data_IF_955261041398
#
_entry.id   IF_955261041398
#
_cell.length_a   1.000
_cell.length_b   1.000
_cell.length_c   1.000
_cell.angle_alpha   90.00
_cell.angle_beta   90.00
_cell.angle_gamma   90.00
#
_symmetry.space_group_name_H-M   'P 1'
#
loop_
_entity.id
_entity.type
_entity.pdbx_description
1 polymer ?
#
# COMPACT_ATOMS: atom_id res chain seq x y z
N UNK A 1 0.83 -29.89 -32.52
CA UNK A 1 -0.44 -30.49 -31.51
C UNK A 1 0.00 -29.82 -29.92
N UNK A 2 -0.50 -28.07 -30.30
CA UNK A 2 0.15 -28.23 -28.77
C UNK A 2 -0.26 -28.72 -27.60
N UNK A 3 -0.06 -29.03 -27.00
CA UNK A 3 0.06 -30.49 -25.63
C UNK A 3 -1.05 -29.99 -24.66
N UNK A 4 -1.89 -30.67 -24.27
CA UNK A 4 -2.98 -30.47 -22.98
C UNK A 4 -2.31 -29.92 -21.57
N UNK A 5 -1.47 -30.39 -21.88
CA UNK A 5 -0.39 -30.41 -20.30
C UNK A 5 0.44 -28.64 -20.70
N UNK A 6 0.40 -28.40 -21.44
CA UNK A 6 1.32 -26.82 -22.08
C UNK A 6 0.13 -25.75 -21.51
N UNK A 7 -0.81 -26.16 -22.46
CA UNK A 7 -2.12 -25.35 -22.18
C UNK A 7 -2.63 -24.95 -20.84
N UNK A 8 -2.48 -26.21 -19.77
CA UNK A 8 -3.08 -26.15 -18.46
C UNK A 8 -1.54 -25.30 -17.73
N UNK A 9 -0.62 -25.63 -18.18
CA UNK A 9 0.27 -24.97 -17.60
C UNK A 9 0.27 -23.52 -18.01
N UNK A 10 0.33 -22.49 -18.74
CA UNK A 10 0.51 -21.98 -19.29
C UNK A 10 -1.06 -20.88 -18.94
N UNK A 11 -2.36 -21.88 -18.82
CA UNK A 11 -3.42 -21.35 -18.14
C UNK A 11 -3.45 -21.21 -16.17
N UNK A 12 -2.75 -22.19 -15.81
CA UNK A 12 -2.28 -21.85 -14.72
C UNK A 12 -1.11 -20.55 -14.32
N UNK A 13 -0.78 -20.44 -14.96
CA UNK A 13 0.43 -19.24 -14.52
C UNK A 13 -0.25 -18.16 -14.99
N UNK A 14 -1.30 -17.78 -16.04
CA UNK A 14 -1.96 -16.78 -16.39
C UNK A 14 -2.69 -16.40 -15.37
N UNK A 15 -3.42 -17.33 -14.78
CA UNK A 15 -4.28 -16.81 -13.45
C UNK A 15 -3.89 -16.65 -12.27
N UNK A 16 -2.28 -17.11 -12.22
CA UNK A 16 -1.79 -16.52 -10.83
C UNK A 16 -1.30 -14.94 -11.36
N UNK A 17 -0.88 -14.74 -12.41
CA UNK A 17 -0.54 -13.38 -12.94
C UNK A 17 -1.20 -12.49 -12.91
N UNK A 18 -2.48 -12.32 -13.06
CA UNK A 18 -4.08 -11.54 -13.17
C UNK A 18 -3.98 -11.05 -11.62
N UNK A 19 -4.21 -11.86 -10.85
CA UNK A 19 -4.35 -11.47 -9.23
C UNK A 19 -3.56 -10.79 -8.83
N UNK A 20 -1.88 -10.71 -9.23
CA UNK A 20 -1.31 -10.24 -8.30
C UNK A 20 -1.18 -8.55 -7.75
N UNK A 21 -1.39 -7.74 -9.35
CA UNK A 21 -1.18 -6.50 -8.97
C UNK A 21 -2.59 -5.80 -9.88
N UNK A 22 -2.80 -5.23 -9.01
CA UNK A 22 -3.59 -3.99 -9.77
C UNK A 22 -3.80 -2.51 -9.78
N UNK A 23 -4.36 -1.88 -11.13
CA UNK A 23 -4.86 -0.44 -11.10
C UNK A 23 -5.60 0.32 -10.58
N UNK A 24 -5.27 1.47 -10.29
CA UNK A 24 -5.99 2.34 -9.45
C UNK A 24 -6.25 3.40 -10.22
N UNK A 25 -7.39 4.17 -10.15
CA UNK A 25 -7.89 5.22 -10.87
C UNK A 25 -7.85 6.26 -9.04
N UNK A 26 -6.95 6.96 -9.37
CA UNK A 26 -7.05 8.17 -8.67
C UNK A 26 -7.51 9.68 -8.59
N UNK A 27 -8.21 10.11 -9.71
CA UNK A 27 -8.68 10.76 -10.00
C UNK A 27 -9.46 11.95 -9.00
N UNK A 28 -10.52 10.86 -7.98
CA UNK A 28 -11.04 11.77 -7.18
C UNK A 28 -10.27 11.54 -5.58
N UNK A 29 -8.95 11.34 -5.37
CA UNK A 29 -7.90 10.74 -4.05
C UNK A 29 -8.63 12.49 -3.54
N UNK A 30 -8.71 13.52 -3.74
CA UNK A 30 -9.55 14.65 -3.21
C UNK A 30 -10.48 14.48 -2.34
N UNK A 31 -11.42 13.43 -2.97
CA UNK A 31 -12.46 13.31 -2.24
C UNK A 31 -12.60 11.76 -1.56
N UNK A 32 -11.41 11.77 -1.55
CA UNK A 32 -11.03 9.57 -0.20
C UNK A 32 -11.29 9.10 -1.34
N UNK A 33 -11.37 8.93 -2.65
CA UNK A 33 -11.97 8.00 -3.07
C UNK A 33 -11.05 7.65 -4.24
N UNK A 34 -10.62 6.25 -4.18
CA UNK A 34 -9.65 5.79 -4.92
C UNK A 34 -10.36 4.10 -5.74
N UNK A 35 -10.33 4.18 -6.87
CA UNK A 35 -11.00 3.04 -7.46
C UNK A 35 -10.11 2.37 -7.74
N UNK A 36 -10.64 0.53 -7.16
CA UNK A 36 -9.08 -0.35 -7.69
C UNK A 36 -9.67 -1.21 -8.79
N UNK A 37 -9.35 -1.58 -9.84
CA UNK A 37 -9.97 -2.91 -10.45
C UNK A 37 -8.22 -3.65 -11.10
N UNK A 38 -8.66 -4.95 -11.21
CA UNK A 38 -7.68 -5.74 -12.01
C UNK A 38 -7.15 -5.21 -13.14
N UNK A 39 -5.89 -5.38 -13.35
CA UNK A 39 -5.25 -5.26 -14.95
C UNK A 39 -5.83 -6.12 -16.11
N UNK A 40 -5.87 -5.13 -17.12
CA UNK A 40 -6.08 -6.03 -18.49
C UNK A 40 -4.86 -6.41 -19.23
N UNK A 41 -5.27 -7.46 -20.02
CA UNK A 41 -4.02 -7.66 -20.70
C UNK A 41 -3.40 -6.94 -21.61
N UNK A 42 -3.77 -5.82 -22.14
CA UNK A 42 -3.05 -4.86 -22.55
C UNK A 42 -2.11 -4.05 -21.86
N UNK A 43 -2.78 -3.93 -20.42
CA UNK A 43 -1.89 -3.23 -19.56
C UNK A 43 -0.83 -4.24 -18.65
N UNK A 44 -1.04 -5.18 -18.99
CA UNK A 44 -0.22 -6.97 -18.48
C UNK A 44 0.88 -7.07 -19.44
N UNK A 45 0.75 -6.81 -20.78
CA UNK A 45 1.86 -6.96 -21.84
C UNK A 45 2.64 -5.46 -21.78
N UNK A 46 1.94 -4.35 -21.62
CA UNK A 46 2.89 -3.07 -21.53
C UNK A 46 3.32 -3.17 -20.02
N UNK A 47 3.43 -3.92 -19.23
CA UNK A 47 3.84 -3.79 -17.82
C UNK A 47 3.73 -2.78 -16.85
N UNK A 48 2.50 -2.64 -17.24
CA UNK A 48 1.70 -1.47 -16.09
C UNK A 48 1.00 -2.09 -15.34
N UNK A 49 1.48 -1.09 -14.09
CA UNK A 49 1.14 -1.72 -12.57
C UNK A 49 2.16 -2.43 -11.83
N UNK A 50 3.20 -3.22 -12.46
CA UNK A 50 4.76 -4.20 -12.62
C UNK A 50 5.75 -2.83 -12.69
N UNK A 51 5.57 -2.65 -13.83
CA UNK A 51 7.60 -2.07 -14.07
C UNK A 51 6.68 -0.50 -14.73
N UNK A 52 5.39 0.04 -14.68
CA UNK A 52 5.35 1.03 -14.49
C UNK A 52 4.31 1.63 -13.58
N UNK A 53 3.82 2.78 -13.33
CA UNK A 53 2.69 3.29 -12.50
C UNK A 53 1.25 2.64 -12.98
N UNK A 54 0.92 2.13 -11.14
CA UNK A 54 -0.16 1.21 -11.63
C UNK A 54 -1.31 2.38 -11.38
N UNK A 55 -1.23 3.55 -11.67
CA UNK A 55 -2.32 4.64 -11.79
C UNK A 55 -2.53 5.22 -12.74
N UNK A 56 -3.82 4.72 -13.16
CA UNK A 56 -4.49 4.68 -14.83
C UNK A 56 -3.94 5.67 -15.66
N UNK A 57 -3.92 7.10 -15.20
CA UNK A 57 -3.75 8.15 -15.42
C UNK A 57 -1.90 8.68 -15.45
N UNK A 58 -1.21 7.64 -15.25
CA UNK A 58 0.14 7.78 -15.17
C UNK A 58 1.07 7.23 -15.82
N UNK A 59 2.24 7.48 -16.13
CA UNK A 59 2.92 6.17 -17.35
C UNK A 59 4.69 6.50 -16.32
N UNK A 60 4.77 6.92 -15.11
CA UNK A 60 6.17 7.27 -14.76
C UNK A 60 6.49 5.54 -14.59
N UNK A 61 7.83 5.63 -14.91
CA UNK A 61 8.30 4.74 -14.29
C UNK A 61 9.77 4.56 -13.71
N UNK A 62 10.04 5.49 -13.32
CA UNK A 62 11.02 5.36 -12.54
C UNK A 62 10.33 5.96 -10.55
N UNK A 63 11.22 5.68 -9.77
CA UNK A 63 10.75 6.02 -8.22
C UNK A 63 9.37 4.91 -8.02
N UNK A 64 9.61 3.68 -8.63
CA UNK A 64 8.02 3.17 -8.17
C UNK A 64 8.55 2.38 -6.78
N UNK A 65 7.21 2.41 -6.31
CA UNK A 65 7.02 1.51 -4.66
C UNK A 65 6.05 0.71 -4.88
N UNK A 66 5.84 -1.03 -4.00
CA UNK A 66 5.11 -1.44 -4.15
C UNK A 66 4.40 -1.86 -3.05
N UNK A 67 2.73 -1.13 -2.93
CA UNK A 67 2.04 -0.95 -1.53
C UNK A 67 0.93 -1.66 -1.74
N UNK A 68 0.49 -2.77 -0.42
CA UNK A 68 -0.40 -2.86 -0.21
C UNK A 68 -2.11 -2.75 -0.39
N UNK A 69 -2.65 -3.27 -0.79
CA UNK A 69 -4.23 -2.33 -0.32
C UNK A 69 -5.35 -3.62 -0.49
N UNK A 70 -6.03 -3.28 0.51
CA UNK A 70 -7.37 -4.09 0.54
C UNK A 70 -8.25 -3.97 -1.08
N UNK A 71 -8.78 -4.46 -1.75
CA UNK A 71 -9.39 -4.98 -2.94
C UNK A 71 -10.55 -5.67 -2.74
N UNK A 72 -11.46 -4.82 -2.34
CA UNK A 72 -12.99 -5.42 -2.76
C UNK A 72 -13.59 -5.25 -3.85
N UNK A 73 -14.11 -6.49 -4.15
CA UNK A 73 -14.51 -6.79 -5.50
C UNK A 73 -15.73 -7.57 -5.67
N UNK A 74 -16.45 -8.12 -6.80
CA UNK A 74 -17.47 -8.97 -6.74
C UNK A 74 -17.19 -10.28 -8.26
N UNK A 75 -17.49 -11.31 -7.06
CA UNK A 75 -17.10 -11.84 -8.05
C UNK A 75 -18.39 -13.56 -8.08
N UNK A 76 -19.11 -14.03 -9.49
CA UNK A 76 -20.42 -14.36 -9.34
C UNK A 76 -21.62 -14.36 -8.41
N UNK A 77 -21.95 -13.00 -8.20
CA UNK A 77 -22.94 -12.17 -7.19
C UNK A 77 -22.16 -12.00 -5.37
N UNK A 78 -20.85 -12.58 -5.64
CA UNK A 78 -20.58 -12.78 -3.93
C UNK A 78 -19.48 -11.73 -3.67
N UNK A 79 -19.17 -11.13 -2.94
CA UNK A 79 -18.17 -9.66 -2.62
C UNK A 79 -17.67 -10.59 -1.80
N UNK A 80 -15.90 -10.34 -2.30
CA UNK A 80 -15.06 -10.41 -2.01
C UNK A 80 -13.46 -9.62 -1.97
N UNK A 81 -12.28 -10.04 -0.82
CA UNK A 81 -11.65 -9.19 -1.00
C UNK A 81 -10.47 -9.83 -0.74
N UNK A 82 -9.65 -9.28 -1.50
CA UNK A 82 -8.34 -9.68 -1.19
C UNK A 82 -6.90 -8.26 -1.27
N UNK A 83 -5.71 -8.85 -0.81
CA UNK A 83 -5.14 -7.79 -0.23
C UNK A 83 -4.26 -8.10 -1.58
N UNK A 84 -4.09 -7.03 -2.78
CA UNK A 84 -3.36 -7.36 -3.83
C UNK A 84 -2.00 -5.93 -3.91
N UNK A 85 -0.56 -5.97 -4.55
CA UNK A 85 0.42 -5.24 -4.82
C UNK A 85 -0.40 -4.12 -5.96
N UNK A 86 -0.10 -2.68 -5.57
CA UNK A 86 -0.30 -1.62 -6.42
C UNK A 86 1.18 -1.16 -5.92
N UNK A 87 1.48 -0.78 -7.51
CA UNK A 87 2.68 -0.24 -7.93
C UNK A 87 2.53 1.45 -8.18
N UNK A 88 2.54 2.00 -7.42
CA UNK A 88 2.92 3.81 -7.24
C UNK A 88 3.91 4.12 -7.58
N UNK A 89 4.41 5.38 -8.21
CA UNK A 89 6.00 6.20 -8.21
C UNK A 89 5.58 6.97 -6.85
N UNK A 90 6.11 8.09 -6.25
CA UNK A 90 6.26 8.88 -5.30
C UNK A 90 5.18 9.75 -5.49
N UNK A 91 4.91 10.23 -6.46
CA UNK A 91 3.43 11.58 -6.47
C UNK A 91 2.38 10.42 -6.08
N UNK A 92 2.21 9.59 -6.83
CA UNK A 92 0.75 8.72 -6.57
C UNK A 92 0.72 7.69 -5.15
N UNK A 93 1.89 7.54 -4.34
CA UNK A 93 2.01 7.06 -3.55
C UNK A 93 1.17 8.52 -2.26
N UNK A 94 1.63 9.35 -2.77
CA UNK A 94 0.87 10.25 -2.02
C UNK A 94 -0.35 10.96 -2.20
N UNK A 95 -0.82 10.45 -3.32
CA UNK A 95 -2.21 10.66 -3.31
C UNK A 95 -2.59 8.95 -3.16
N UNK A 96 -1.79 7.99 -2.85
CA UNK A 96 -3.14 6.71 -2.16
C UNK A 96 -2.97 7.06 -0.67
N UNK A 97 -2.13 7.81 -0.11
CA UNK A 97 -2.12 8.06 1.75
C UNK A 97 -3.02 9.39 1.66
N UNK A 98 -3.35 10.23 1.11
CA UNK A 98 -4.14 11.29 1.27
C UNK A 98 -5.10 11.77 2.25
N UNK A 99 -5.63 10.73 2.14
CA UNK A 99 -7.20 10.26 3.18
C UNK A 99 -6.68 9.88 4.46
N UNK A 100 -5.33 9.35 5.08
CA UNK A 100 -4.69 9.20 6.12
C UNK A 100 -4.11 10.32 6.33
N UNK A 101 -3.87 11.10 5.59
CA UNK A 101 -2.99 12.14 6.16
C UNK A 101 -3.55 13.13 6.73
N UNK A 102 -4.65 13.41 5.29
CA UNK A 102 -6.19 14.44 6.09
C UNK A 102 -6.85 14.35 7.38
N UNK A 103 -6.68 12.98 7.84
CA UNK A 103 -7.47 12.62 9.18
C UNK A 103 -6.18 12.62 9.92
N UNK A 104 -5.05 12.69 9.67
CA UNK A 104 -3.87 13.17 10.89
C UNK A 104 -3.91 14.20 11.12
N UNK A 105 -4.21 15.45 10.30
CA UNK A 105 -4.23 16.72 10.14
C UNK A 105 -5.29 16.85 10.91
N UNK A 106 -5.96 16.62 10.71
CA UNK A 106 -7.11 16.98 11.92
C UNK A 106 -7.43 16.68 13.28
N UNK A 107 -6.76 15.61 13.52
CA UNK A 107 -6.82 14.57 15.06
C UNK A 107 -5.30 16.10 15.39
N UNK A 108 -4.42 16.46 14.66
CA UNK A 108 -3.38 17.48 15.31
C UNK A 108 -4.21 18.58 15.28
N UNK A 109 -5.24 18.81 14.94
CA UNK A 109 -6.38 20.53 15.06
C UNK A 109 -6.55 20.26 15.74
N UNK A 110 -7.49 19.53 16.11
CA UNK A 110 -8.46 18.93 17.31
C UNK A 110 -7.74 18.84 18.76
N UNK A 111 -6.51 18.08 18.08
CA UNK A 111 -5.64 18.36 20.24
C UNK A 111 -4.21 18.38 19.71
N UNK A 112 -3.96 19.82 19.52
CA UNK A 112 -2.39 19.99 19.47
C UNK A 112 -1.45 19.68 20.64
N UNK A 113 -2.28 20.02 21.94
CA UNK A 113 -1.47 19.37 23.03
C UNK A 113 -1.77 18.22 23.09
N UNK A 114 -1.93 16.84 22.84
CA UNK A 114 -1.90 15.89 23.32
C UNK A 114 -0.47 15.05 22.49
N UNK A 115 0.06 15.32 21.52
CA UNK A 115 0.99 15.05 20.91
C UNK A 115 2.19 15.25 21.47
N UNK A 116 2.27 16.47 22.05
CA UNK A 116 3.40 16.51 22.61
C UNK A 116 4.00 16.20 24.25
N UNK A 117 2.35 15.67 24.56
CA UNK A 117 2.57 14.82 26.01
C UNK A 117 2.80 14.21 25.73
N UNK A 118 2.30 12.89 24.82
CA UNK A 118 2.97 11.53 24.44
C UNK A 118 4.32 11.65 24.24
N UNK A 119 5.30 12.96 23.40
CA UNK A 119 6.46 13.18 23.17
C UNK A 119 7.16 13.31 24.45
N UNK A 120 6.92 14.25 25.67
CA UNK A 120 6.82 14.19 26.85
C UNK A 120 7.11 12.62 28.02
N UNK A 121 6.16 11.88 27.44
CA UNK A 121 6.38 10.90 28.43
C UNK A 121 6.93 9.81 27.47
N UNK A 122 7.11 9.65 26.68
CA UNK A 122 8.29 8.73 25.51
C UNK A 122 9.33 9.12 26.26
N UNK A 123 9.98 10.93 26.29
CA UNK A 123 11.27 10.76 26.60
C UNK A 123 11.43 10.66 27.84
N UNK A 124 10.71 10.53 29.50
CA UNK A 124 10.57 10.48 30.25
C UNK A 124 10.63 8.88 30.59
N UNK A 125 10.16 8.11 29.25
CA UNK A 125 10.37 6.51 29.55
C UNK A 125 11.81 5.88 28.99
N UNK A 126 12.97 7.02 27.87
CA UNK A 126 13.58 6.40 27.50
C UNK A 126 14.45 7.33 28.96
N UNK A 127 14.55 8.20 29.83
CA UNK A 127 15.32 8.35 30.73
C UNK A 127 15.36 7.55 31.61
N UNK A 128 14.28 6.70 32.41
CA UNK A 128 14.06 5.85 33.01
C UNK A 128 14.53 4.71 32.87
N UNK A 129 14.66 4.33 31.67
CA UNK A 129 15.06 2.54 30.99
C UNK A 129 16.72 3.22 30.94
N UNK A 130 17.40 4.41 31.02
CA UNK A 130 18.49 4.29 31.30
C UNK A 130 18.86 4.28 32.53
N UNK A 131 18.49 5.05 33.60
CA UNK A 131 18.77 5.25 34.64
C UNK A 131 18.65 3.87 35.46
N UNK A 132 18.39 2.94 34.82
CA UNK A 132 17.94 1.44 35.37
C UNK A 132 19.21 0.42 34.97
N UNK A 133 19.89 0.89 33.73
CA UNK A 133 20.83 0.38 33.02
C UNK A 133 21.89 0.47 33.88
N UNK A 134 22.12 1.20 34.45
CA UNK A 134 23.61 1.95 35.05
C UNK A 134 23.57 1.54 36.54
N UNK A 135 22.36 1.16 36.61
CA UNK A 135 22.82 0.71 38.27
C UNK A 135 23.21 -0.75 38.25
N UNK A 136 23.31 -1.78 37.47
CA UNK A 136 23.77 -3.24 37.23
C UNK A 136 25.04 -3.28 37.24
N UNK A 137 26.03 -2.27 37.34
CA UNK A 137 27.42 -2.84 37.31
C UNK A 137 28.38 -2.26 38.31
N UNK A 138 27.88 -2.54 39.65
CA UNK A 138 28.68 -2.72 40.66
C UNK A 138 28.43 -3.89 41.47
N UNK A 139 28.82 -5.23 40.99
CA UNK A 139 28.82 -6.18 42.43
C UNK A 139 30.01 -7.09 41.35
N UNK A 140 31.43 -6.56 41.39
CA UNK A 140 32.75 -7.85 41.51
C UNK A 140 33.46 -7.56 42.49
#
# INVERSE_FOLDING_TARGET
MDSTWEKRLVKRYYDKLFKEYCIADMTQYKKCKIGLRWRTEKEVISGKGQFICGNRHCDEKHGLGSYEVNFSYVEAGEQKQALVKLVACKRCAEKLAYKRLKEKEKEKEEDPYGEKEIELKDRDKRKREHEESDDTSEDE
#
